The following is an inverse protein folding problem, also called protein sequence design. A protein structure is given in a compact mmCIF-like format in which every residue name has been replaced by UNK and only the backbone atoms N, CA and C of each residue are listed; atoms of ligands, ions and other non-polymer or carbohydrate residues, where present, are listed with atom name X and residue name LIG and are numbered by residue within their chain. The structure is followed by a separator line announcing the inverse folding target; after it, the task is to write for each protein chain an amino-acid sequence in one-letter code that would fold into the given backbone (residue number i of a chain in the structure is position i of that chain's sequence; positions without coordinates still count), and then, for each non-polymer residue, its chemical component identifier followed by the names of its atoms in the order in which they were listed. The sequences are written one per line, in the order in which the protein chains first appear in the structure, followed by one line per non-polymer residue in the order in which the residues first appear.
data_IF_871361698131
#
_entry.id   IF_871361698131
#
_cell.length_a   1.000
_cell.length_b   1.000
_cell.length_c   1.000
_cell.angle_alpha   90.00
_cell.angle_beta   90.00
_cell.angle_gamma   90.00
#
_symmetry.space_group_name_H-M   'P 1'
#
loop_
_entity.id
_entity.type
_entity.pdbx_description
1 polymer ?
#
# COMPACT_ATOMS: atom_id res chain seq x y z
N UNK A 1 0.20 13.15 25.94
CA UNK A 1 0.77 11.95 24.52
C UNK A 1 1.03 12.66 23.25
N UNK A 2 1.67 11.73 22.55
CA UNK A 2 1.91 12.32 21.44
C UNK A 2 -0.15 12.84 20.62
N UNK A 3 -0.02 13.99 20.05
CA UNK A 3 -1.05 14.45 19.45
C UNK A 3 -2.07 13.63 18.94
N UNK A 4 -1.20 12.35 17.70
CA UNK A 4 -2.09 11.54 17.22
C UNK A 4 -2.53 10.62 17.92
N UNK A 5 -1.74 10.11 19.29
CA UNK A 5 -2.03 9.00 19.96
C UNK A 5 -3.28 9.56 20.72
N UNK A 6 -3.82 10.79 21.06
CA UNK A 6 -4.67 11.61 21.82
C UNK A 6 -6.07 11.41 20.52
N UNK A 7 -5.75 12.20 19.39
CA UNK A 7 -6.82 11.82 18.60
C UNK A 7 -7.27 10.45 18.31
N UNK A 8 -6.47 9.56 18.54
CA UNK A 8 -6.78 8.09 18.03
C UNK A 8 -7.77 7.63 19.24
N UNK A 9 -7.29 7.94 20.77
CA UNK A 9 -8.20 7.28 21.41
C UNK A 9 -9.32 7.86 21.68
N UNK A 10 -9.63 9.65 20.93
CA UNK A 10 -10.70 9.97 21.19
C UNK A 10 -11.84 9.68 19.98
N UNK A 11 -11.02 9.04 18.89
CA UNK A 11 -11.89 8.18 17.43
C UNK A 11 -12.23 6.88 17.69
N UNK A 12 -11.14 6.38 18.67
CA UNK A 12 -11.82 4.74 19.03
C UNK A 12 -12.87 5.06 19.62
N UNK A 13 -12.93 6.17 21.12
CA UNK A 13 -14.32 6.25 21.63
C UNK A 13 -15.74 6.64 21.05
N UNK A 14 -15.27 7.95 20.41
CA UNK A 14 -16.72 8.46 19.38
C UNK A 14 -17.10 7.23 18.66
N UNK A 15 -18.61 7.65 18.65
CA UNK A 15 -19.32 7.57 17.41
C UNK A 15 -18.82 7.88 15.60
N UNK A 16 -17.81 7.37 15.41
CA UNK A 16 -16.95 7.87 13.74
C UNK A 16 -16.86 6.44 12.99
N UNK A 17 -16.76 6.75 11.93
CA UNK A 17 -16.27 6.13 10.95
C UNK A 17 -15.00 5.90 10.27
N UNK A 18 -13.96 5.16 10.26
CA UNK A 18 -12.84 5.70 9.93
C UNK A 18 -12.45 5.02 8.69
N UNK A 19 -12.23 5.83 8.05
CA UNK A 19 -11.49 5.46 6.26
C UNK A 19 -10.02 5.28 5.96
N UNK A 20 -9.30 4.74 6.14
CA UNK A 20 -7.71 4.78 5.45
C UNK A 20 -7.29 4.49 4.47
N UNK A 21 -6.39 5.00 4.02
CA UNK A 21 -5.36 5.08 2.46
C UNK A 21 -4.19 5.59 2.62
N UNK A 22 -2.96 5.01 1.56
CA UNK A 22 -2.09 6.30 1.52
C UNK A 22 -2.68 6.39 0.42
N UNK A 23 -2.21 8.07 0.35
CA UNK A 23 -2.48 9.28 -0.78
C UNK A 23 -2.17 9.19 -1.90
N UNK A 24 -2.76 8.91 -3.36
CA UNK A 24 -2.09 8.79 -4.31
C UNK A 24 -1.80 10.09 -5.01
N UNK A 25 -0.70 10.46 -6.04
CA UNK A 25 -0.19 11.31 -6.95
C UNK A 25 -1.30 11.97 -7.11
N UNK A 26 -2.92 11.24 -7.53
CA UNK A 26 -4.08 11.92 -8.17
C UNK A 26 -5.10 12.55 -6.87
N UNK A 27 -5.02 11.86 -6.10
CA UNK A 27 -5.41 12.68 -4.47
C UNK A 27 -5.05 13.78 -4.11
N UNK A 28 -3.43 14.02 -4.28
CA UNK A 28 -3.02 15.18 -3.89
C UNK A 28 -2.81 16.30 -4.93
N UNK A 29 -3.02 15.78 -6.05
CA UNK A 29 -2.78 17.08 -7.13
C UNK A 29 -1.74 16.69 -7.82
N UNK A 30 -1.08 15.89 -7.64
CA UNK A 30 0.50 15.97 -7.76
C UNK A 30 0.91 15.22 -9.58
N UNK A 31 -0.46 14.89 -10.09
CA UNK A 31 -0.42 14.32 -11.52
C UNK A 31 -0.75 15.69 -12.41
N UNK A 32 -1.49 16.80 -11.59
CA UNK A 32 -2.16 18.07 -12.02
C UNK A 32 -3.08 17.89 -13.21
N UNK A 33 -3.92 16.59 -12.95
CA UNK A 33 -5.05 15.72 -13.93
C UNK A 33 -6.68 16.57 -13.51
N UNK A 34 -7.36 17.11 -14.63
CA UNK A 34 -8.83 17.40 -14.30
C UNK A 34 -9.58 16.57 -12.99
N UNK A 35 -9.40 15.63 -12.70
CA UNK A 35 -10.02 14.75 -11.76
C UNK A 35 -9.21 14.88 -10.74
N UNK A 36 -9.22 16.39 -9.91
CA UNK A 36 -8.59 16.20 -8.80
C UNK A 36 -9.72 16.27 -7.58
N UNK A 37 -8.95 15.46 -6.54
CA UNK A 37 -9.99 15.21 -4.96
C UNK A 37 -9.70 13.97 -4.97
N UNK A 38 -9.69 13.28 -3.48
CA UNK A 38 -9.97 11.80 -2.71
C UNK A 38 -10.87 10.89 -3.18
N UNK A 39 -9.97 9.99 -4.05
CA UNK A 39 -10.84 9.02 -4.36
C UNK A 39 -11.40 8.00 -3.20
N UNK A 40 -12.30 7.55 -3.52
CA UNK A 40 -12.87 6.77 -2.01
C UNK A 40 -14.06 5.68 -2.74
N UNK A 41 -13.85 4.73 -2.38
CA UNK A 41 -14.62 3.33 -2.97
C UNK A 41 -16.41 3.61 -2.90
N UNK A 42 -16.71 2.73 -4.07
CA UNK A 42 -18.18 3.08 -3.89
C UNK A 42 -18.92 2.84 -2.82
N UNK A 43 -19.36 1.75 -2.24
CA UNK A 43 -19.65 1.24 -0.83
C UNK A 43 -19.17 2.18 0.33
N UNK A 44 -18.27 2.64 0.16
CA UNK A 44 -17.82 3.58 1.45
C UNK A 44 -18.64 4.73 1.33
N UNK A 45 -18.37 5.55 0.06
CA UNK A 45 -19.82 6.64 -0.05
C UNK A 45 -21.27 6.45 0.26
N UNK A 46 -21.18 5.52 0.04
CA UNK A 46 -22.55 5.09 -0.19
C UNK A 46 -23.07 4.90 1.37
N UNK A 47 -22.22 4.28 2.10
CA UNK A 47 -22.22 3.91 3.07
C UNK A 47 -22.42 5.36 4.33
N UNK A 48 -21.63 6.49 3.74
CA UNK A 48 -21.31 7.83 4.74
C UNK A 48 -22.34 8.79 3.94
N UNK A 49 -22.20 8.96 2.61
CA UNK A 49 -23.61 9.48 1.84
C UNK A 49 -24.34 8.72 0.86
N UNK A 50 -25.80 8.20 1.75
CA UNK A 50 -26.60 7.21 1.15
C UNK A 50 -27.11 8.07 -0.22
N UNK A 51 -27.31 9.40 -0.15
CA UNK A 51 -28.24 10.40 -1.22
C UNK A 51 -27.03 10.19 -2.66
N UNK A 52 -26.10 9.91 -2.33
CA UNK A 52 -24.94 9.12 -3.76
C UNK A 52 -25.71 8.25 -4.40
N UNK A 53 -25.70 7.13 -3.56
CA UNK A 53 -26.77 6.47 -4.51
C UNK A 53 -27.59 6.66 -5.99
N UNK A 54 -28.09 7.59 -5.92
CA UNK A 54 -29.03 8.13 -6.95
C UNK A 54 -28.59 7.80 -8.13
N UNK A 55 -28.92 7.65 -9.46
CA UNK A 55 -28.59 7.38 -10.40
C UNK A 55 -29.42 8.40 -11.56
N UNK A 56 -30.88 8.30 -10.98
CA UNK A 56 -31.30 9.09 -12.11
C UNK A 56 -31.44 10.76 -11.91
N UNK A 57 -29.88 11.11 -11.35
CA UNK A 57 -29.79 12.53 -10.82
C UNK A 57 -28.34 12.76 -12.00
N UNK A 58 -27.94 13.35 -12.43
CA UNK A 58 -27.06 13.62 -12.85
C UNK A 58 -26.05 13.96 -11.69
N UNK A 59 -24.55 13.39 -11.94
CA UNK A 59 -23.38 14.04 -10.79
C UNK A 59 -24.16 14.67 -9.32
N UNK A 60 -25.33 13.67 -8.23
CA UNK A 60 -25.35 13.61 -7.05
C UNK A 60 -24.51 14.23 -6.58
N UNK A 61 -24.51 15.38 -5.37
CA UNK A 61 -23.62 15.42 -4.37
C UNK A 61 -24.01 16.03 -3.01
N UNK A 62 -23.16 15.69 -1.81
CA UNK A 62 -23.20 16.45 -0.61
C UNK A 62 -22.76 17.38 0.11
N UNK A 63 -22.75 18.18 0.38
CA UNK A 63 -21.57 18.69 1.59
C UNK A 63 -21.36 18.57 3.20
N UNK A 64 -20.31 19.04 3.54
CA UNK A 64 -20.02 17.85 4.82
C UNK A 64 -18.71 19.27 5.02
N UNK A 65 -18.52 19.48 6.33
CA UNK A 65 -17.55 20.03 6.70
C UNK A 65 -16.27 19.32 7.52
N UNK A 66 -14.79 19.85 7.36
CA UNK A 66 -13.70 19.09 7.54
C UNK A 66 -12.82 19.89 7.90
N UNK A 67 -12.36 19.53 9.53
CA UNK A 67 -11.01 19.81 9.87
C UNK A 67 -10.02 18.68 9.88
N UNK A 68 -8.96 19.33 10.00
CA UNK A 68 -7.61 18.33 9.53
C UNK A 68 -6.75 18.63 11.10
N UNK A 69 -6.83 17.50 12.30
CA UNK A 69 -6.41 17.52 13.37
C UNK A 69 -4.80 17.53 13.02
N UNK A 70 -4.29 16.96 12.26
CA UNK A 70 -2.48 17.19 11.97
C UNK A 70 -2.40 18.33 10.83
N UNK A 71 -2.77 19.10 11.16
CA UNK A 71 -2.11 20.15 10.63
C UNK A 71 -3.04 21.89 11.16
N UNK A 72 -2.67 21.52 12.61
CA UNK A 72 -3.37 22.75 12.96
C UNK A 72 -3.51 24.31 12.02
N UNK A 73 -2.52 24.83 11.55
CA UNK A 73 -2.61 26.32 10.89
C UNK A 73 -3.34 25.87 9.43
N UNK A 74 -4.12 24.49 8.72
CA UNK A 74 -4.78 24.60 7.92
C UNK A 74 -6.51 24.90 8.27
N UNK A 75 -7.30 26.14 7.64
CA UNK A 75 -8.77 26.08 7.93
C UNK A 75 -9.61 25.35 8.22
N UNK A 76 -10.79 25.42 8.78
CA UNK A 76 -11.81 24.23 8.51
C UNK A 76 -12.84 25.08 7.44
N UNK A 77 -12.82 23.65 7.14
CA UNK A 77 -13.89 24.09 5.68
C UNK A 77 -15.25 23.45 5.89
N UNK A 78 -16.23 24.36 5.23
CA UNK A 78 -17.70 23.63 5.64
C UNK A 78 -18.68 23.77 4.74
N UNK A 79 -17.84 23.65 3.04
CA UNK A 79 -18.39 23.25 1.96
C UNK A 79 -18.06 21.87 1.26
N UNK A 80 -17.04 21.30 1.59
CA UNK A 80 -16.09 19.92 1.03
C UNK A 80 -17.63 19.16 0.62
N UNK A 81 -17.51 18.57 -0.41
CA UNK A 81 -17.84 18.13 -1.65
C UNK A 81 -17.77 16.46 -1.72
N UNK A 82 -18.47 15.61 -1.49
CA UNK A 82 -18.56 14.44 -1.89
C UNK A 82 -19.53 14.57 -3.11
N UNK A 83 -18.99 13.74 -4.24
CA UNK A 83 -20.05 13.62 -5.42
C UNK A 83 -19.75 12.42 -6.40
N UNK A 84 -20.73 12.24 -6.82
CA UNK A 84 -20.74 10.94 -7.69
C UNK A 84 -20.86 11.20 -9.32
N UNK A 85 -19.46 11.02 -9.66
CA UNK A 85 -19.32 11.09 -11.43
C UNK A 85 -19.73 10.10 -12.21
N UNK A 86 -21.26 10.25 -12.36
CA UNK A 86 -21.97 8.90 -12.84
C UNK A 86 -22.61 9.09 -13.95
N UNK A 87 -21.25 9.86 -14.82
CA UNK A 87 -22.14 9.84 -16.04
C UNK A 87 -22.32 9.33 -17.41
N UNK A 88 -21.69 7.57 -17.24
CA UNK A 88 -22.10 6.78 -17.32
C UNK A 88 -23.57 6.16 -17.63
N UNK A 89 -24.48 6.76 -16.87
CA UNK A 89 -25.69 6.92 -17.14
C UNK A 89 -26.58 7.65 -17.70
N UNK A 90 -25.40 8.81 -18.38
CA UNK A 90 -25.89 9.56 -19.17
C UNK A 90 -25.14 10.26 -20.47
N UNK A 91 -25.07 9.01 -21.04
CA UNK A 91 -23.82 9.53 -22.24
C UNK A 91 -22.69 9.26 -22.38
N UNK A 92 -21.81 9.50 -20.86
CA UNK A 92 -20.60 9.46 -21.11
C UNK A 92 -19.71 8.42 -20.28
N UNK A 93 -18.78 8.37 -19.81
CA UNK A 93 -17.84 7.29 -19.21
C UNK A 93 -17.43 6.72 -17.76
N UNK A 94 -17.63 8.41 -17.21
CA UNK A 94 -17.32 7.91 -15.54
C UNK A 94 -18.43 7.66 -14.88
N UNK A 95 -17.95 6.58 -13.69
CA UNK A 95 -18.48 5.90 -12.87
C UNK A 95 -17.37 5.83 -11.26
N UNK A 96 -17.67 6.90 -10.60
CA UNK A 96 -16.63 7.26 -9.39
C UNK A 96 -16.93 8.22 -9.16
N UNK A 97 -16.54 8.11 -7.70
CA UNK A 97 -16.96 9.11 -6.30
C UNK A 97 -15.68 9.33 -5.88
N UNK A 98 -16.15 10.34 -5.44
CA UNK A 98 -14.84 11.13 -4.64
C UNK A 98 -15.10 12.36 -3.76
N UNK A 99 -14.01 12.46 -2.84
CA UNK A 99 -14.06 14.12 -2.27
C UNK A 99 -13.86 15.06 -2.81
N UNK A 100 -14.12 16.61 -3.44
CA UNK A 100 -13.58 17.53 -3.74
C UNK A 100 -13.99 18.78 -2.95
N UNK A 101 -13.31 20.01 -3.38
CA UNK A 101 -13.59 20.97 -2.46
C UNK A 101 -12.16 21.19 -1.20
N UNK A 102 -11.58 20.71 -1.27
CA UNK A 102 -10.39 20.75 -0.43
C UNK A 102 -9.72 22.01 -0.36
N UNK A 103 -9.01 22.88 -1.54
CA UNK A 103 -8.42 23.72 -1.87
C UNK A 103 -7.15 23.40 -1.51
N UNK A 104 -6.18 24.03 -2.07
CA UNK A 104 -4.83 24.02 -2.41
C UNK A 104 -4.01 23.92 -1.34
N UNK A 105 -4.61 24.94 0.27
CA UNK A 105 -3.92 24.62 1.55
C UNK A 105 -4.53 23.81 2.27
N UNK A 106 -4.69 22.53 1.74
CA UNK A 106 -5.06 21.05 2.64
C UNK A 106 -4.26 20.27 2.01
N UNK A 107 -3.81 19.93 3.24
CA UNK A 107 -2.69 18.63 2.78
C UNK A 107 -3.42 17.26 2.44
N UNK A 108 -4.39 17.19 2.18
CA UNK A 108 -4.63 16.09 1.60
C UNK A 108 -4.98 16.42 -0.26
N UNK A 109 -4.29 17.83 -0.53
CA UNK A 109 -4.39 18.50 -1.99
C UNK A 109 -2.97 19.11 -1.76
N UNK A 110 -2.46 18.47 -0.86
CA UNK A 110 -0.61 19.18 -1.15
C UNK A 110 0.36 17.75 -1.74
N UNK A 111 1.03 18.10 -3.14
CA UNK A 111 1.72 16.85 -3.42
C UNK A 111 2.53 16.40 -3.09
N UNK A 112 3.32 17.09 -2.18
CA UNK A 112 4.15 16.70 -0.55
C UNK A 112 3.81 15.99 -0.12
N UNK A 113 2.61 14.95 -0.02
CA UNK A 113 1.73 14.55 0.94
C UNK A 113 1.55 13.05 0.25
N UNK A 114 2.16 12.82 -1.08
CA UNK A 114 1.75 11.65 -1.85
C UNK A 114 2.89 10.49 -1.08
N UNK A 115 1.94 9.56 -1.26
CA UNK A 115 2.05 8.06 -0.25
C UNK A 115 1.61 8.43 1.04
N UNK A 116 1.82 9.62 1.63
CA UNK A 116 1.56 9.07 3.00
C UNK A 116 0.08 8.92 3.59
N UNK A 117 0.34 8.16 4.58
CA UNK A 117 -0.73 7.38 5.41
C UNK A 117 -2.07 8.66 5.73
N UNK A 118 -3.08 8.48 5.42
CA UNK A 118 -4.62 9.59 5.69
C UNK A 118 -5.39 8.49 6.75
N UNK A 119 -5.96 9.45 7.30
CA UNK A 119 -7.11 8.67 8.19
C UNK A 119 -8.48 10.07 8.18
N UNK A 120 -9.16 9.26 7.56
CA UNK A 120 -10.49 10.37 7.66
C UNK A 120 -11.83 9.74 8.74
N UNK A 121 -11.69 10.48 9.70
CA UNK A 121 -13.03 10.11 10.96
C UNK A 121 -13.81 10.94 10.48
N UNK A 122 -15.16 9.60 9.82
CA UNK A 122 -16.45 10.72 9.42
C UNK A 122 -17.25 10.44 10.97
N UNK A 123 -18.66 11.70 11.75
CA UNK A 123 -19.57 11.46 11.83
C UNK A 123 -20.41 10.34 10.79
N UNK A 124 -21.03 9.00 11.95
CA UNK A 124 -21.89 8.30 11.19
C UNK A 124 -23.25 8.27 12.00
N UNK A 125 -24.01 7.99 11.11
CA UNK A 125 -25.98 7.57 11.83
C UNK A 125 -25.98 7.32 10.37
N UNK A 126 -27.32 5.63 10.56
CA UNK A 126 -27.33 4.80 9.77
C UNK A 126 -28.10 5.74 9.20
N UNK A 127 -28.44 5.17 7.52
CA UNK A 127 -29.24 5.88 7.12
C UNK A 127 -29.31 7.48 6.69
N UNK A 128 -28.20 8.06 7.57
CA UNK A 128 -28.25 9.47 7.01
C UNK A 128 -26.45 10.21 6.25
N UNK A 129 -26.73 11.47 5.71
CA UNK A 129 -25.28 11.78 5.43
C UNK A 129 -24.60 12.05 6.24
N UNK A 130 -23.16 11.71 6.61
CA UNK A 130 -22.06 12.28 7.02
C UNK A 130 -22.29 14.19 6.67
N UNK A 131 -21.94 14.56 8.32
CA UNK A 131 -21.92 15.93 8.01
C UNK A 131 -20.77 16.74 8.48
N UNK A 132 -20.23 15.35 9.01
CA UNK A 132 -18.76 16.45 9.42
C UNK A 132 -17.52 14.97 9.42
N UNK A 133 -15.98 15.44 8.90
CA UNK A 133 -15.22 14.54 9.10
C UNK A 133 -13.67 15.17 9.70
N UNK A 134 -13.48 13.87 10.65
CA UNK A 134 -11.99 14.92 11.12
C UNK A 134 -10.74 14.15 10.47
N UNK A 135 -9.42 15.01 9.73
CA UNK A 135 -8.56 14.38 9.27
C UNK A 135 -7.14 14.54 9.52
N UNK A 136 -6.83 13.03 9.70
CA UNK A 136 -5.56 13.26 9.87
C UNK A 136 -4.22 12.67 8.88
N UNK A 137 -3.39 13.71 8.34
CA UNK A 137 -2.65 13.28 7.41
C UNK A 137 -1.19 12.66 7.77
N UNK A 138 -0.53 11.78 7.63
CA UNK A 138 0.79 11.48 8.50
C UNK A 138 2.15 12.55 8.10
N UNK A 139 2.91 13.16 8.73
CA UNK A 139 3.67 14.06 8.30
C UNK A 139 4.55 13.82 8.40
N UNK A 140 5.10 12.32 8.61
CA UNK A 140 6.43 11.72 8.81
C UNK A 140 6.03 9.91 9.06
N UNK A 141 7.16 9.46 8.76
CA UNK A 141 7.56 8.24 9.44
C UNK A 141 7.57 7.90 11.00
N UNK A 142 7.07 8.51 11.72
CA UNK A 142 7.34 8.39 12.98
C UNK A 142 6.13 8.22 13.12
N UNK A 143 4.86 9.17 12.92
CA UNK A 143 3.45 9.02 12.77
C UNK A 143 2.77 7.38 12.26
N UNK A 144 3.44 7.28 10.90
CA UNK A 144 3.29 5.89 10.41
C UNK A 144 3.93 4.80 11.36
N UNK A 145 4.43 5.02 12.07
CA UNK A 145 5.33 3.96 12.70
C UNK A 145 4.52 3.96 13.94
N UNK A 146 3.68 4.83 14.27
CA UNK A 146 2.93 4.45 15.81
C UNK A 146 1.29 3.81 15.18
N UNK A 147 1.18 4.44 13.83
CA UNK A 147 -0.51 4.04 13.44
C UNK A 147 -0.63 2.24 12.72
N UNK A 148 0.80 2.40 12.21
CA UNK A 148 0.81 1.05 11.19
C UNK A 148 0.64 -0.49 12.11
N UNK A 149 1.12 -0.41 13.34
CA UNK A 149 1.46 -1.43 14.68
C UNK A 149 -0.47 -1.34 15.03
N UNK A 150 -1.10 -0.29 14.62
CA UNK A 150 -2.16 -0.32 15.40
C UNK A 150 -3.77 -1.10 14.40
N UNK A 151 -3.24 -0.32 12.63
CA UNK A 151 -4.51 -0.64 12.60
C UNK A 151 -4.17 -1.16 10.98
N UNK A 152 -2.59 -1.78 10.87
CA UNK A 152 -1.98 -3.10 9.93
C UNK A 152 -1.22 -1.75 8.49
N UNK A 153 -0.43 -2.41 8.19
CA UNK A 153 0.43 -1.94 7.09
C UNK A 153 -0.63 -1.89 5.58
N UNK A 154 -0.50 -0.09 5.35
CA UNK A 154 -1.69 -0.12 4.63
C UNK A 154 -0.88 -0.15 2.79
N UNK A 155 -0.85 -1.02 2.16
CA UNK A 155 -0.27 -1.03 1.06
C UNK A 155 -0.76 0.12 0.24
N UNK A 156 -0.13 0.49 -0.63
CA UNK A 156 -0.92 1.96 -1.74
C UNK A 156 -2.12 1.20 -2.43
N UNK A 157 -2.49 1.40 -2.77
CA UNK A 157 -3.88 1.52 -3.38
C UNK A 157 -5.33 0.93 -2.59
N UNK A 158 -4.79 0.17 -1.63
CA UNK A 158 -5.33 -0.58 -0.35
C UNK A 158 -6.22 0.68 0.18
N UNK A 159 -7.85 0.36 1.05
CA UNK A 159 -8.86 1.26 1.86
C UNK A 159 -8.69 0.15 2.65
N UNK A 160 -8.66 0.95 4.00
CA UNK A 160 -10.08 0.42 4.86
C UNK A 160 -11.02 1.27 5.53
N UNK A 161 -11.75 0.57 6.01
CA UNK A 161 -12.94 1.46 6.36
C UNK A 161 -14.00 0.78 7.30
N UNK A 162 -14.28 1.72 8.19
CA UNK A 162 -15.41 0.65 9.48
C UNK A 162 -15.31 1.57 10.60
N UNK A 163 -15.75 1.13 11.34
CA UNK A 163 -16.62 1.90 12.95
C UNK A 163 -14.61 2.10 13.66
N UNK A 164 -14.50 3.59 13.85
CA UNK A 164 -14.23 3.85 14.96
C UNK A 164 -12.78 2.84 16.07
N UNK A 165 -13.79 2.05 16.78
CA UNK A 165 -13.61 1.31 17.66
C UNK A 165 -13.07 -0.27 17.20
N UNK A 166 -13.26 -0.16 15.82
CA UNK A 166 -12.67 -1.38 15.41
C UNK A 166 -11.03 -1.60 14.75
N UNK A 167 -11.02 -0.37 14.22
CA UNK A 167 -9.79 0.03 13.21
C UNK A 167 -8.92 0.24 13.54
N UNK A 168 -8.96 1.37 14.89
CA UNK A 168 -8.55 1.59 15.64
C UNK A 168 -8.05 0.79 17.04
N UNK A 169 -9.15 0.04 17.64
CA UNK A 169 -9.14 -0.76 18.30
C UNK A 169 -7.68 -2.04 18.32
N UNK A 170 -7.10 -1.67 17.59
CA UNK A 170 -6.06 -2.91 17.40
C UNK A 170 -6.22 -4.17 16.17
N UNK A 171 -7.29 -4.39 15.96
CA UNK A 171 -7.74 -5.50 15.46
C UNK A 171 -8.12 -4.85 14.19
N UNK A 172 -7.45 -5.03 12.47
CA UNK A 172 -8.15 -4.72 11.49
C UNK A 172 -9.38 -5.39 11.09
N UNK A 173 -10.41 -5.55 10.72
CA UNK A 173 -11.26 -6.20 10.66
C UNK A 173 -11.36 -5.75 8.65
N UNK A 174 -10.22 -6.96 8.46
CA UNK A 174 -10.45 -7.43 6.42
C UNK A 174 -11.42 -8.32 6.39
N UNK A 175 -12.77 -7.61 5.54
CA UNK A 175 -13.59 -8.24 5.21
C UNK A 175 -13.14 -9.47 4.62
N UNK A 176 -13.37 -11.22 5.37
CA UNK A 176 -13.24 -11.66 4.72
C UNK A 176 -13.82 -12.40 3.50
N UNK A 177 -12.68 -12.94 2.44
CA UNK A 177 -13.11 -13.17 1.04
C UNK A 177 -14.43 -14.52 1.65
N UNK A 178 -15.57 -14.14 1.07
CA UNK A 178 -16.46 -15.40 1.05
C UNK A 178 -15.84 -17.20 0.54
N UNK A 179 -16.26 -18.10 1.24
CA UNK A 179 -15.47 -19.09 0.37
C UNK A 179 -14.57 -19.60 0.15
N UNK A 180 -13.44 -19.66 -0.46
CA UNK A 180 -12.34 -19.67 -0.84
C UNK A 180 -12.25 -20.08 -2.27
N UNK A 181 -12.55 -19.53 -3.25
CA UNK A 181 -12.07 -20.14 -4.40
C UNK A 181 -11.32 -21.39 -4.95
N UNK A 182 -10.29 -21.14 -4.15
CA UNK A 182 -8.66 -21.81 -4.35
C UNK A 182 -9.11 -23.13 -3.78
N UNK A 183 -8.83 -24.25 -3.85
CA UNK A 183 -8.40 -25.54 -4.23
C UNK A 183 -7.26 -25.71 -3.13
N UNK A 184 -6.98 -25.35 -1.91
CA UNK A 184 -5.87 -25.40 -0.62
C UNK A 184 -5.37 -27.06 -0.86
N UNK A 185 -4.12 -27.37 -0.72
CA UNK A 185 -3.04 -28.57 -0.41
C UNK A 185 -4.03 -28.90 0.77
N UNK A 186 -4.68 -30.58 1.02
CA UNK A 186 -5.07 -31.04 2.46
C UNK A 186 -3.77 -31.04 3.45
N UNK A 187 -3.00 -30.82 3.14
CA UNK A 187 -1.91 -30.87 3.78
C UNK A 187 -1.73 -29.59 4.88
N UNK A 188 -2.13 -28.74 4.55
CA UNK A 188 -2.41 -27.44 4.87
C UNK A 188 -3.62 -27.17 6.13
N UNK A 189 -4.24 -28.38 6.11
CA UNK A 189 -4.97 -28.75 6.94
C UNK A 189 -4.51 -28.53 8.42
N UNK A 190 -2.93 -29.05 8.69
CA UNK A 190 -2.21 -29.52 9.88
C UNK A 190 -1.09 -29.17 10.10
N UNK A 191 -0.97 -28.24 9.30
CA UNK A 191 0.45 -27.07 9.43
C UNK A 191 0.25 -25.33 9.05
N UNK A 192 0.74 -24.26 9.64
CA UNK A 192 0.53 -22.78 8.80
C UNK A 192 1.59 -23.56 7.64
N UNK A 193 1.44 -22.97 6.01
CA UNK A 193 2.69 -22.87 5.16
C UNK A 193 3.24 -21.56 5.35
N UNK A 194 4.35 -22.11 5.28
CA UNK A 194 5.76 -20.47 5.12
C UNK A 194 5.00 -19.38 3.81
N UNK A 195 5.26 -18.28 3.83
CA UNK A 195 4.97 -17.16 2.90
C UNK A 195 5.99 -17.93 1.35
N UNK A 196 6.43 -18.49 1.51
CA UNK A 196 7.27 -19.33 0.17
C UNK A 196 6.10 -20.24 -0.08
N UNK A 197 6.14 -20.74 0.22
CA UNK A 197 5.23 -22.10 -0.05
C UNK A 197 3.78 -21.47 -0.55
N UNK A 198 3.02 -20.87 0.40
CA UNK A 198 2.09 -20.17 -0.36
C UNK A 198 2.08 -18.84 -2.16
N UNK A 199 3.62 -18.48 -2.19
CA UNK A 199 3.68 -18.12 -3.08
C UNK A 199 4.24 -19.03 -4.52
N UNK A 200 4.81 -19.96 -3.82
CA UNK A 200 5.23 -21.17 -5.29
C UNK A 200 3.96 -21.77 -5.38
N UNK A 201 2.71 -21.84 -4.67
CA UNK A 201 1.71 -22.53 -4.77
C UNK A 201 1.04 -21.40 -5.66
N UNK A 202 0.96 -20.42 -5.39
CA UNK A 202 0.31 -19.75 -6.18
C UNK A 202 0.63 -19.41 -7.69
N UNK A 203 2.07 -19.14 -7.72
CA UNK A 203 2.66 -19.28 -9.00
C UNK A 203 2.49 -20.24 -9.56
N UNK A 204 2.61 -22.06 -9.09
CA UNK A 204 2.38 -23.00 -9.78
C UNK A 204 1.08 -23.54 -10.36
N UNK A 205 0.35 -22.89 -9.45
CA UNK A 205 -1.43 -23.42 -9.87
C UNK A 205 -2.11 -22.42 -9.79
N UNK A 206 -2.07 -21.48 -9.91
CA UNK A 206 -3.44 -20.27 -10.11
C UNK A 206 -2.64 -19.14 -11.40
N UNK A 207 -1.46 -19.08 -11.22
CA UNK A 207 -0.92 -17.96 -12.54
C UNK A 207 -0.65 -18.39 -13.90
N UNK A 208 -0.52 -18.02 -14.96
CA UNK A 208 -0.48 -18.28 -16.81
C UNK A 208 0.91 -18.18 -16.71
N UNK A 209 1.44 -19.04 -17.28
CA UNK A 209 2.95 -18.91 -17.28
C UNK A 209 3.98 -18.17 -18.35
N UNK A 210 2.82 -17.19 -19.30
CA UNK A 210 3.05 -16.58 -20.12
C UNK A 210 2.54 -15.23 -20.57
N UNK A 211 2.86 -14.94 -18.89
CA UNK A 211 2.36 -13.18 -18.90
C UNK A 211 3.66 -12.31 -18.33
N UNK A 212 3.83 -11.35 -18.88
CA UNK A 212 4.96 -10.03 -18.55
C UNK A 212 4.85 -10.27 -16.73
N UNK A 213 5.90 -9.94 -16.40
CA UNK A 213 6.84 -9.94 -14.45
C UNK A 213 6.02 -8.73 -14.18
N UNK A 214 5.63 -8.05 -14.89
CA UNK A 214 4.48 -6.51 -13.95
C UNK A 214 3.84 -7.11 -13.79
N UNK A 215 2.74 -7.85 -15.06
CA UNK A 215 1.45 -8.17 -14.98
C UNK A 215 1.70 -9.43 -13.66
N UNK A 216 2.45 -10.50 -13.75
CA UNK A 216 2.49 -11.68 -12.81
C UNK A 216 2.75 -11.09 -11.37
N UNK A 217 3.46 -10.00 -11.06
CA UNK A 217 3.67 -10.06 -9.79
C UNK A 217 2.38 -9.12 -8.93
N UNK A 218 1.28 -8.37 -9.97
CA UNK A 218 0.24 -7.45 -9.56
C UNK A 218 -0.66 -8.76 -9.01
N UNK A 219 -0.94 -9.74 -10.14
CA UNK A 219 -1.88 -11.01 -10.19
C UNK A 219 -1.36 -11.90 -8.73
N UNK A 220 -0.25 -12.34 -9.01
CA UNK A 220 0.35 -13.37 -7.72
C UNK A 220 0.22 -12.52 -6.77
N UNK A 221 0.48 -11.56 -6.36
CA UNK A 221 0.31 -10.75 -4.99
C UNK A 221 -1.02 -10.87 -4.60
N UNK A 222 -2.10 -10.84 -5.18
CA UNK A 222 -3.95 -10.80 -4.96
C UNK A 222 -3.81 -12.04 -4.65
N UNK A 223 -3.35 -12.90 -5.64
CA UNK A 223 -3.64 -14.80 -5.33
C UNK A 223 -3.17 -14.73 -3.84
N UNK A 224 -2.09 -14.46 -3.57
CA UNK A 224 -1.59 -14.80 -2.40
C UNK A 224 -2.14 -14.89 -1.13
N UNK A 225 -2.34 -13.40 -0.85
CA UNK A 225 -3.49 -12.98 -0.10
C UNK A 225 -4.38 -13.59 0.16
N UNK A 226 -5.15 -13.56 -0.66
CA UNK A 226 -6.52 -14.57 -1.17
C UNK A 226 -6.21 -16.11 -0.22
N UNK A 227 -5.60 -16.88 -0.86
CA UNK A 227 -4.83 -17.54 -0.29
C UNK A 227 -4.30 -17.57 1.16
N UNK A 228 -3.64 -16.74 1.25
CA UNK A 228 -3.48 -16.58 3.02
C UNK A 228 -4.34 -16.44 3.85
N UNK A 229 -5.18 -15.62 3.62
CA UNK A 229 -6.74 -15.26 4.50
C UNK A 229 -7.24 -16.53 4.54
N UNK A 230 -8.44 -17.66 3.39
CA UNK A 230 -8.17 -19.02 3.85
C UNK A 230 -7.63 -20.12 4.26
N UNK A 231 -6.14 -19.79 4.22
CA UNK A 231 -5.30 -20.74 5.25
C UNK A 231 -5.46 -19.87 6.92
N UNK A 232 -5.21 -18.71 7.40
CA UNK A 232 -5.16 -18.48 8.00
C UNK A 232 -7.20 -18.71 9.17
N UNK A 233 -7.95 -18.22 8.30
CA UNK A 233 -9.52 -18.89 8.78
C UNK A 233 -9.55 -20.51 9.19
N UNK A 234 -8.97 -21.24 8.12
CA UNK A 234 -8.71 -22.94 8.28
C UNK A 234 -7.69 -22.96 9.91
N UNK A 235 -7.29 -22.46 10.45
CA UNK A 235 -6.56 -22.55 11.50
C UNK A 235 -6.48 -21.79 13.16
N UNK A 236 -7.67 -20.60 12.54
CA UNK A 236 -8.06 -19.54 13.33
C UNK A 236 -9.11 -19.84 13.73
N UNK A 237 -10.42 -20.22 12.94
CA UNK A 237 -11.42 -20.40 13.23
C UNK A 237 -11.91 -20.90 14.14
N UNK A 238 -11.48 -22.80 13.95
CA UNK A 238 -11.45 -23.49 14.86
C UNK A 238 -11.13 -23.22 16.48
N UNK A 239 -9.93 -22.31 16.53
CA UNK A 239 -10.16 -21.71 17.76
C UNK A 239 -10.59 -21.09 18.57
N UNK A 240 -11.48 -19.92 18.00
CA UNK A 240 -12.43 -18.90 18.10
C UNK A 240 -13.90 -19.91 18.27
N UNK A 241 -13.82 -20.71 17.50
CA UNK A 241 -15.31 -20.99 17.71
C UNK A 241 -15.60 -22.41 19.39
N UNK A 242 -13.97 -22.62 19.34
CA UNK A 242 -13.82 -23.23 20.68
C UNK A 242 -14.47 -22.29 22.07
N UNK A 243 -13.88 -21.05 21.38
CA UNK A 243 -14.20 -19.93 22.83
C UNK A 243 -12.10 -19.95 23.78
N UNK A 244 -12.54 -18.92 24.44
CA UNK A 244 -10.84 -19.01 25.63
C UNK A 244 -11.76 -19.12 27.03
N UNK A 245 -10.74 -19.69 28.04
CA UNK A 245 -11.02 -19.59 28.99
C UNK A 245 -10.66 -18.89 29.44
N UNK A 246 -9.53 -17.43 29.67
CA UNK A 246 -8.95 -16.42 29.57
C UNK A 246 -9.78 -14.97 28.68
N UNK A 247 -9.23 -14.00 28.85
CA UNK A 247 -8.72 -12.98 28.40
C UNK A 247 -7.67 -12.69 27.81
N UNK A 248 -6.71 -13.63 28.54
CA UNK A 248 -5.15 -13.29 28.39
C UNK A 248 -5.36 -14.31 26.94
N UNK A 249 -5.55 -15.37 26.99
CA UNK A 249 -5.45 -16.04 25.77
C UNK A 249 -6.12 -16.05 24.76
N UNK A 250 -7.43 -15.27 24.94
CA UNK A 250 -7.89 -14.16 23.72
C UNK A 250 -6.65 -13.41 22.97
N UNK A 251 -6.25 -12.61 24.16
CA UNK A 251 -4.82 -11.51 23.53
C UNK A 251 -3.94 -11.58 23.12
N UNK A 252 -3.00 -13.46 23.90
CA UNK A 252 -2.49 -14.16 23.08
C UNK A 252 -2.70 -14.54 21.62
N UNK A 253 -3.95 -15.29 21.66
CA UNK A 253 -4.15 -15.94 20.12
C UNK A 253 -4.21 -14.50 18.95
N UNK A 254 -4.92 -13.19 19.61
CA UNK A 254 -5.11 -12.29 18.37
C UNK A 254 -3.66 -11.23 18.36
N UNK A 255 -2.56 -11.48 19.31
CA UNK A 255 -1.52 -10.86 18.91
C UNK A 255 -0.61 -11.81 17.94
N UNK A 256 -0.79 -13.05 17.97
CA UNK A 256 -0.18 -14.40 17.35
C UNK A 256 -0.69 -13.49 16.03
N UNK A 257 -1.98 -13.35 15.75
CA UNK A 257 -2.54 -13.36 13.97
C UNK A 257 -2.26 -12.23 13.79
N UNK A 258 -1.80 -10.83 14.53
CA UNK A 258 -1.52 -9.87 14.09
C UNK A 258 0.15 -9.54 13.29
N UNK A 259 0.85 -10.13 14.31
CA UNK A 259 2.03 -10.11 14.30
C UNK A 259 2.82 -10.77 12.97
N UNK A 260 1.77 -12.42 12.57
CA UNK A 260 1.87 -13.38 11.58
C UNK A 260 1.42 -12.54 9.94
N UNK A 261 0.65 -11.78 10.25
CA UNK A 261 -0.20 -10.69 9.15
C UNK A 261 1.01 -9.75 8.29
N UNK A 262 1.83 -9.25 9.73
CA UNK A 262 2.74 -8.19 9.73
C UNK A 262 3.69 -8.52 8.97
N UNK A 263 4.34 -10.02 9.72
CA UNK A 263 5.41 -10.58 9.03
C UNK A 263 5.51 -11.24 8.00
N UNK A 264 4.25 -11.67 7.42
CA UNK A 264 3.82 -11.68 5.88
C UNK A 264 4.04 -10.38 4.97
N UNK A 265 3.10 -9.14 5.32
CA UNK A 265 3.39 -8.34 4.64
C UNK A 265 4.77 -7.58 4.34
N UNK A 266 5.35 -7.65 5.14
CA UNK A 266 6.72 -7.10 4.84
C UNK A 266 8.26 -7.98 4.30
N UNK A 267 7.61 -9.30 4.22
CA UNK A 267 8.48 -10.58 3.19
C UNK A 267 8.05 -10.78 1.80
N UNK A 268 6.51 -10.66 1.89
CA UNK A 268 5.92 -10.79 0.22
C UNK A 268 6.42 -10.36 -0.33
N UNK A 269 6.46 -9.01 -0.63
CA UNK A 269 7.04 -8.56 -2.10
C UNK A 269 8.86 -8.64 -2.77
N UNK A 270 9.37 -8.76 -1.37
CA UNK A 270 11.03 -9.74 -1.67
C UNK A 270 11.00 -11.10 -2.24
N UNK A 271 10.40 -11.79 -1.43
CA UNK A 271 9.70 -13.17 -2.40
C UNK A 271 9.09 -13.43 -3.77
N UNK A 272 8.04 -12.19 -4.02
CA UNK A 272 7.38 -12.35 -5.58
C UNK A 272 8.78 -11.95 -6.30
N UNK A 273 9.21 -11.15 -5.68
CA UNK A 273 10.65 -10.63 -7.11
C UNK A 273 11.68 -11.57 -7.33
N UNK A 274 12.19 -12.44 -6.23
CA UNK A 274 13.19 -13.38 -6.03
C UNK A 274 12.83 -14.62 -6.81
N UNK A 275 11.24 -14.85 -6.74
CA UNK A 275 10.78 -16.04 -7.79
C UNK A 275 10.86 -15.52 -9.27
N UNK A 276 10.39 -14.59 -9.76
CA UNK A 276 9.94 -13.68 -11.01
C UNK A 276 11.39 -13.81 -11.65
N UNK A 277 12.72 -13.32 -10.85
CA UNK A 277 13.83 -12.72 -11.34
C UNK A 277 14.50 -14.15 -11.52
N UNK A 278 14.38 -15.20 -11.03
CA UNK A 278 14.90 -17.04 -11.37
C UNK A 278 13.62 -17.63 -12.27
N UNK A 279 12.38 -17.21 -12.60
CA UNK A 279 11.60 -17.80 -13.62
C UNK A 279 11.97 -17.38 -14.57
N UNK A 280 12.65 -15.82 -14.85
CA UNK A 280 12.57 -14.84 -15.98
C UNK A 280 14.12 -14.90 -16.64
N UNK A 281 14.97 -15.95 -16.00
CA UNK A 281 16.50 -16.25 -16.17
C UNK A 281 17.19 -15.05 -15.66
N UNK A 282 16.83 -14.11 -15.01
CA UNK A 282 17.76 -13.31 -13.85
C UNK A 282 17.98 -13.96 -13.12
N UNK A 283 19.04 -15.06 -13.01
CA UNK A 283 19.34 -15.69 -12.04
C UNK A 283 20.82 -15.13 -11.21
N UNK A 284 21.72 -14.25 -11.48
CA UNK A 284 23.06 -13.61 -11.01
C UNK A 284 22.18 -12.70 -10.01
N UNK A 285 22.33 -13.37 -8.75
CA UNK A 285 21.51 -12.24 -7.82
C UNK A 285 22.08 -13.18 -6.81
N UNK A 286 22.00 -12.00 -5.21
CA UNK A 286 22.13 -12.68 -4.14
C UNK A 286 21.50 -11.78 -2.69
N UNK A 287 20.55 -12.34 -2.22
CA UNK A 287 19.83 -11.78 -1.14
C UNK A 287 20.06 -12.03 0.10
N UNK A 288 19.94 -10.40 0.80
CA UNK A 288 20.74 -11.00 2.36
C UNK A 288 22.27 -10.68 2.25
N UNK A 289 23.08 -10.16 1.13
CA UNK A 289 24.02 -10.39 0.77
C UNK A 289 25.11 -9.42 1.49
N UNK A 290 26.30 -9.26 2.66
CA UNK A 290 26.94 -8.13 3.47
C UNK A 290 27.33 -7.53 2.79
N UNK A 291 26.86 -6.72 2.26
CA UNK A 291 27.66 -5.46 1.82
C UNK A 291 29.16 -4.07 2.71
N UNK A 292 28.60 -3.29 3.00
CA UNK A 292 29.52 -2.06 3.96
C UNK A 292 29.15 -2.44 5.53
N UNK A 293 30.24 -3.02 6.07
CA UNK A 293 30.01 -2.78 7.67
C UNK A 293 28.74 -4.47 7.69
N UNK A 294 27.65 -4.29 8.45
CA UNK A 294 26.58 -5.31 8.76
C UNK A 294 25.52 -4.69 7.54
N UNK A 295 25.00 -4.04 7.10
CA UNK A 295 24.39 -3.51 5.60
C UNK A 295 23.99 -5.19 5.14
N UNK A 296 23.09 -5.22 4.63
CA UNK A 296 22.14 -6.09 4.02
C UNK A 296 20.98 -5.40 3.23
N UNK A 297 21.55 -5.44 2.24
CA UNK A 297 20.55 -4.36 0.93
C UNK A 297 19.58 -5.97 0.33
N UNK A 298 18.02 -5.53 -0.39
CA UNK A 298 17.41 -6.78 -0.06
C UNK A 298 17.94 -7.82 -1.38
N UNK A 299 18.24 -7.09 -2.44
CA UNK A 299 19.50 -7.43 -3.79
C UNK A 299 20.26 -7.12 -4.15
N UNK A 300 21.51 -7.98 -4.60
CA UNK A 300 23.21 -7.46 -4.76
C UNK A 300 22.77 -8.13 -5.68
N UNK A 301 23.43 -7.43 -7.16
CA UNK A 301 23.72 -8.35 -8.52
C UNK A 301 25.13 -8.05 -9.06
N UNK A 302 26.01 -8.98 -9.92
CA UNK A 302 25.60 -10.24 -9.83
C UNK A 302 25.83 -11.19 -8.36
N UNK A 303 26.39 -10.71 -7.49
CA UNK A 303 26.55 -11.43 -5.85
C UNK A 303 27.08 -10.65 -5.26
N UNK A 304 27.15 -10.87 -3.82
CA UNK A 304 28.04 -10.26 -2.67
C UNK A 304 29.47 -10.95 -2.73
N UNK A 305 29.93 -11.68 -3.57
CA UNK A 305 31.21 -11.85 -3.35
C UNK A 305 31.74 -11.04 -4.72
N UNK A 306 30.91 -10.93 -5.75
CA UNK A 306 31.61 -9.66 -6.70
C UNK A 306 31.28 -8.54 -6.14
N UNK A 307 30.56 -7.90 -5.30
CA UNK A 307 30.55 -6.85 -4.59
C UNK A 307 31.23 -6.54 -3.89
N UNK A 308 32.20 -7.72 -2.94
CA UNK A 308 33.26 -7.19 -1.88
C UNK A 308 34.16 -7.11 -2.91
N UNK A 309 34.51 -7.33 -4.05
CA UNK A 309 35.55 -7.86 -4.71
C UNK A 309 36.40 -6.50 -5.52
N UNK A 310 37.01 -5.89 -4.75
CA UNK A 310 37.70 -4.51 -5.31
C UNK A 310 37.70 -4.78 -6.98
N UNK A 311 38.84 -5.38 -7.44
CA UNK A 311 38.92 -5.78 -8.65
C UNK A 311 37.90 -5.42 -9.85
N UNK A 312 36.21 -6.22 -9.13
CA UNK A 312 35.41 -6.42 -10.10
C UNK A 312 34.62 -5.04 -9.93
N UNK A 313 34.31 -4.34 -11.72
CA UNK A 313 34.23 -3.44 -12.10
C UNK A 313 32.72 -3.03 -11.27
N UNK A 314 32.90 -1.49 -11.00
CA UNK A 314 31.30 -0.71 -9.61
C UNK A 314 30.38 -0.92 -11.06
N UNK A 315 30.46 -0.41 -12.52
CA UNK A 315 29.50 0.13 -12.92
C UNK A 315 28.71 -1.37 -13.82
N UNK A 316 29.32 -2.39 -13.38
CA UNK A 316 28.39 -3.60 -13.50
C UNK A 316 28.08 -4.36 -12.24
N UNK A 317 28.11 -3.64 -11.54
CA UNK A 317 26.92 -4.22 -9.81
C UNK A 317 25.87 -3.17 -10.18
N UNK A 318 24.93 -3.45 -9.53
CA UNK A 318 23.14 -3.33 -9.08
C UNK A 318 22.92 -3.50 -7.72
N UNK A 319 22.21 -3.05 -7.28
CA UNK A 319 21.67 -2.92 -5.95
C UNK A 319 19.70 -2.80 -6.53
N UNK A 320 19.03 -3.63 -5.85
CA UNK A 320 17.52 -3.10 -5.84
C UNK A 320 17.16 -3.02 -4.43
N UNK A 321 16.75 -2.53 -3.55
CA UNK A 321 15.93 -1.97 -2.91
C UNK A 321 14.74 -2.25 -2.40
N UNK A 322 13.75 -2.86 -2.28
CA UNK A 322 12.50 -3.21 -2.50
C UNK A 322 11.48 -2.07 -0.80
N UNK A 323 10.73 -1.02 -1.67
CA UNK A 323 9.59 -0.55 -0.31
C UNK A 323 8.80 -0.43 -1.41
N UNK A 324 7.43 -1.27 -0.42
CA UNK A 324 6.02 -1.40 -1.02
C UNK A 324 5.70 0.49 -0.87
N UNK A 325 5.96 1.02 -0.24
CA UNK A 325 5.87 2.52 -0.14
C UNK A 325 7.72 3.16 0.22
N UNK A 326 7.23 4.36 -1.10
CA UNK A 326 8.46 5.06 -0.56
C UNK A 326 8.87 6.01 0.01
N UNK A 327 7.48 6.86 0.18
CA UNK A 327 7.45 8.25 1.06
C UNK A 327 8.57 8.06 2.53
N UNK A 328 9.12 9.01 2.88
CA UNK A 328 10.12 9.18 3.39
C UNK A 328 11.06 8.13 3.99
N UNK A 329 11.26 6.84 3.26
CA UNK A 329 11.45 5.47 3.41
C UNK A 329 12.80 5.24 2.65
N UNK A 330 12.73 5.55 1.68
CA UNK A 330 13.50 5.73 0.25
C UNK A 330 15.06 5.55 0.46
N UNK A 331 15.68 7.09 1.49
CA UNK A 331 16.94 7.51 2.10
C UNK A 331 17.73 6.21 3.19
N UNK A 332 16.92 5.24 3.15
CA UNK A 332 17.27 3.91 4.08
C UNK A 332 18.22 3.08 3.25
N UNK A 333 17.92 3.24 1.62
CA UNK A 333 18.93 2.29 0.51
C UNK A 333 19.70 3.03 -0.07
N UNK A 334 19.93 4.37 0.20
CA UNK A 334 21.42 5.28 -0.32
C UNK A 334 22.69 4.74 0.81
N UNK A 335 22.77 4.25 1.61
CA UNK A 335 23.79 3.96 1.90
C UNK A 335 23.85 2.25 2.67
N UNK A 336 23.71 1.75 1.54
CA UNK A 336 23.54 0.25 1.46
C UNK A 336 24.61 -0.61 0.57
N UNK A 337 25.12 0.37 0.03
CA UNK A 337 25.89 -0.34 -1.40
C UNK A 337 26.93 1.24 -1.70
N UNK A 338 27.91 1.23 -0.63
CA UNK A 338 29.00 2.43 -1.48
C UNK A 338 29.59 2.25 -2.71
N UNK A 339 29.63 1.07 -3.23
CA UNK A 339 30.17 0.71 -4.54
C UNK A 339 29.58 0.79 -5.59
N UNK A 340 28.03 1.24 -5.51
CA UNK A 340 26.89 1.97 -6.35
C UNK A 340 26.33 2.78 -6.18
N UNK A 341 26.41 3.66 -7.28
CA UNK A 341 25.90 5.05 -7.47
C UNK A 341 25.02 5.34 -7.69
N UNK A 342 24.63 4.38 -8.48
CA UNK A 342 23.22 4.14 -8.68
C UNK A 342 22.09 3.22 -8.59
N UNK A 343 20.72 3.29 -7.13
CA UNK A 343 20.56 2.10 -6.95
C UNK A 343 19.21 2.04 -7.43
N UNK A 344 18.76 0.68 -7.58
CA UNK A 344 17.65 0.87 -8.06
C UNK A 344 16.37 0.80 -6.91
N UNK A 345 15.37 1.34 -7.01
CA UNK A 345 14.31 1.42 -5.99
C UNK A 345 13.31 0.61 -6.23
N UNK A 346 12.81 -0.89 -6.37
CA UNK A 346 10.92 -1.20 -6.54
C UNK A 346 9.78 -0.50 -5.45
N UNK A 347 9.30 -0.26 -6.23
CA UNK A 347 8.30 0.48 -5.43
C UNK A 347 6.74 0.11 -6.31
N UNK A 348 5.62 -0.21 -4.86
CA UNK A 348 4.33 -0.18 -5.56
C UNK A 348 3.63 1.16 -5.08
N UNK A 349 4.06 2.05 -4.74
CA UNK A 349 3.58 3.78 -4.40
C UNK A 349 2.60 4.36 -5.76
N UNK A 350 1.70 4.36 -5.29
CA UNK A 350 0.74 5.16 -6.25
C UNK A 350 1.14 6.20 -6.52
N UNK A 351 2.07 6.42 -7.67
CA UNK A 351 3.05 7.93 -7.74
C UNK A 351 3.59 8.23 -6.59
N UNK A 352 4.49 9.72 -7.07
CA UNK A 352 5.49 10.52 -6.51
C UNK A 352 5.51 12.09 -7.16
N UNK A 353 5.26 13.07 -6.09
CA UNK A 353 5.56 14.04 -6.30
C UNK A 353 6.41 14.80 -7.34
N UNK A 354 6.27 15.75 -8.38
CA UNK A 354 7.53 15.87 -9.62
C UNK A 354 8.71 16.02 -8.08
N UNK A 355 8.90 16.58 -7.47
CA UNK A 355 9.68 17.00 -6.26
C UNK A 355 10.50 16.05 -5.99
N UNK A 356 9.89 15.22 -5.06
CA UNK A 356 10.24 14.23 -4.30
C UNK A 356 10.95 13.55 -5.70
N UNK A 357 10.41 12.96 -7.03
CA UNK A 357 11.73 12.50 -7.74
C UNK A 357 12.76 13.41 -7.85
N UNK A 358 12.82 14.50 -8.30
CA UNK A 358 14.03 14.92 -8.41
C UNK A 358 14.86 14.78 -6.92
N UNK A 359 14.27 14.92 -6.18
CA UNK A 359 14.99 15.43 -4.98
C UNK A 359 15.46 13.02 -5.18
N UNK A 360 15.14 12.33 -5.15
CA UNK A 360 15.62 10.64 -5.63
C UNK A 360 16.61 10.73 -6.78
N UNK A 361 16.27 11.55 -8.26
CA UNK A 361 17.32 11.03 -8.94
C UNK A 361 19.02 12.22 -8.42
N UNK A 362 18.44 13.25 -7.63
CA UNK A 362 19.82 13.41 -7.25
C UNK A 362 20.77 13.16 -6.08
N UNK A 363 19.93 12.16 -5.56
CA UNK A 363 20.36 10.85 -4.60
C UNK A 363 20.67 9.87 -5.83
N UNK A 364 21.15 9.36 -6.57
CA UNK A 364 21.21 8.14 -7.64
C UNK A 364 20.57 7.29 -7.93
N UNK A 365 18.54 8.11 -7.48
CA UNK A 365 17.68 6.57 -7.26
C UNK A 365 17.45 6.80 -8.69
N UNK A 366 17.04 5.51 -8.75
CA UNK A 366 16.24 4.60 -9.93
C UNK A 366 15.26 4.13 -9.95
N UNK A 367 13.92 4.42 -10.27
CA UNK A 367 12.55 3.92 -9.66
C UNK A 367 12.33 2.63 -10.92
N UNK A 368 12.02 1.51 -9.99
CA UNK A 368 11.37 0.36 -10.55
C UNK A 368 9.95 0.32 -10.21
N UNK A 369 9.11 0.48 -11.24
CA UNK A 369 7.61 0.55 -10.70
C UNK A 369 7.13 -0.62 -11.70
N UNK A 370 6.14 -1.74 -11.13
CA UNK A 370 5.68 -1.96 -12.76
C UNK A 370 4.73 -1.40 -13.60
N UNK A 371 4.87 -1.60 -14.75
CA UNK A 371 4.19 -0.67 -15.71
C UNK A 371 2.80 -0.51 -15.68
N UNK A 372 1.52 -1.38 -14.72
CA UNK A 372 0.67 -1.07 -14.79
C UNK A 372 0.18 0.15 -13.55
N UNK A 373 0.84 0.28 -13.23
CA UNK A 373 1.18 1.58 -11.90
C UNK A 373 1.72 2.79 -12.27
N UNK A 374 2.29 2.83 -13.44
CA UNK A 374 2.91 4.48 -14.13
C UNK A 374 1.79 5.37 -14.67
N UNK A 375 0.97 4.80 -15.06
CA UNK A 375 -0.73 6.10 -14.77
C UNK A 375 -0.45 6.96 -13.35
N UNK A 376 -0.15 5.86 -12.28
CA UNK A 376 -0.53 6.72 -11.57
C UNK A 376 0.51 7.80 -11.11
N UNK A 377 1.52 8.23 -11.88
CA UNK A 377 2.80 9.13 -11.96
C UNK A 377 2.47 10.14 -12.39
N UNK A 378 3.23 11.21 -12.25
CA UNK A 378 3.05 12.62 -13.56
C UNK A 378 3.66 12.37 -14.70
N UNK A 379 2.74 13.52 -15.05
CA UNK A 379 3.13 12.77 -16.81
C UNK A 379 4.90 13.19 -17.10
N UNK A 380 5.03 14.17 -16.72
CA UNK A 380 6.33 14.45 -16.75
C UNK A 380 7.20 13.88 -16.11
N UNK A 381 7.43 12.78 -16.03
CA UNK A 381 8.29 11.99 -14.93
C UNK A 381 7.97 10.37 -15.48
N UNK A 382 6.78 10.10 -15.71
CA UNK A 382 6.43 8.58 -16.55
C UNK A 382 7.60 8.21 -17.00
N UNK A 383 8.10 8.88 -17.95
CA UNK A 383 9.36 8.31 -18.91
C UNK A 383 10.41 7.92 -18.52
N UNK A 384 10.55 8.60 -17.21
CA UNK A 384 11.98 7.99 -16.16
C UNK A 384 11.78 7.10 -15.89
N UNK A 385 10.58 6.48 -15.67
CA UNK A 385 10.90 5.17 -14.82
C UNK A 385 10.59 3.42 -15.47
N UNK A 386 11.72 2.60 -14.80
CA UNK A 386 11.61 1.50 -15.56
C UNK A 386 11.05 0.50 -14.79
N UNK A 387 10.33 0.11 -15.74
CA UNK A 387 9.64 -1.61 -15.80
C UNK A 387 10.18 -2.90 -14.94
N UNK A 388 9.48 -3.80 -14.43
CA UNK A 388 10.18 -4.49 -13.72
C UNK A 388 10.67 -5.35 -14.71
N UNK A 389 9.98 -5.33 -15.42
CA UNK A 389 10.28 -6.29 -17.11
C UNK A 389 12.10 -5.64 -17.87
N UNK A 390 11.83 -4.36 -17.79
CA UNK A 390 12.87 -3.63 -18.29
C UNK A 390 14.06 -3.65 -17.53
N UNK A 391 13.83 -3.73 -16.26
CA UNK A 391 14.82 -4.29 -14.68
C UNK A 391 15.59 -5.37 -15.10
N UNK A 392 14.82 -6.48 -15.38
CA UNK A 392 15.02 -7.98 -15.18
C UNK A 392 15.45 -7.87 -17.20
N UNK A 393 15.23 -7.53 -17.90
CA UNK A 393 16.36 -7.35 -19.16
C UNK A 393 17.76 -6.70 -18.81
N UNK A 394 17.77 -5.94 -18.22
CA UNK A 394 19.22 -4.94 -17.96
C UNK A 394 20.01 -5.83 -16.97
N UNK A 395 19.67 -6.22 -16.23
CA UNK A 395 20.11 -7.78 -15.52
C UNK A 395 20.36 -8.83 -16.15
N UNK A 396 20.14 -9.36 -17.03
CA UNK A 396 20.02 -10.70 -18.34
C UNK A 396 21.25 -9.79 -19.08
N UNK A 397 21.47 -8.96 -19.30
CA UNK A 397 22.44 -8.31 -20.53
C UNK A 397 23.69 -7.85 -19.98
N UNK A 398 23.87 -7.48 -18.74
CA UNK A 398 24.50 -7.46 -18.04
C UNK A 398 25.13 -8.54 -17.53
N UNK A 399 24.95 -9.50 -17.11
CA UNK A 399 25.30 -10.94 -16.81
C UNK A 399 24.96 -12.30 -17.66
N UNK A 400 25.03 -12.19 -18.87
CA UNK A 400 24.81 -12.95 -20.17
C UNK A 400 26.03 -13.49 -20.32
#
# INVERSE_FOLDING_TARGET
MSLLAEWLQTKCSANVWVFVKRLSANDTGATKSHQSGLYMPGAVIDELFPSLRDTQLRNPEALFSVHVSSHPDCPDLNDVRAIYYNNKFFGGTRDEKRLTGFGKQNPLQNPENTGALALLAFDHMPGTSSSYCDVWVCKDLSEEEILEPIIGEVIPGATIFGPGDKIIGGFVTETPPGRTKYKLPPEWNHYFPSGREIIGFAACHYDKKTSDPDTQLTRRRKIEFEIFLAVEELHVLGQIAKGFATVNDFITLANSVSNRRKSRAGKSLELHLESLFTEHGATSFETQATTEGKKKPDFIFPSGAAYRDPDYPAERLRMLGVKTTCKDRWRQVLNEANRIDTVHLFTLQQGVSVAQFREMQAEGIRLVVPEGLHKAFPEEIRGELMSLSAFINEIKELYS
#
